data_IF_968998295287
#
_entry.id   IF_968998295287
#
_cell.length_a   1.000
_cell.length_b   1.000
_cell.length_c   1.000
_cell.angle_alpha   90.00
_cell.angle_beta   90.00
_cell.angle_gamma   90.00
#
_symmetry.space_group_name_H-M   'P 1'
#
loop_
_entity.id
_entity.type
_entity.pdbx_description
1 polymer ?
#
# COMPACT_ATOMS: atom_id res chain seq x y z
N UNK A 1 7.09 -8.16 -0.44
CA UNK A 1 7.20 -9.95 -1.43
C UNK A 1 6.63 -8.63 -3.29
N UNK A 2 6.94 -9.69 -3.96
CA UNK A 2 6.85 -9.48 -5.45
C UNK A 2 5.72 -8.66 -5.96
N UNK A 3 4.57 -9.89 -6.12
CA UNK A 3 3.35 -9.44 -6.41
C UNK A 3 2.36 -8.96 -5.11
N UNK A 4 1.58 -8.39 -5.50
CA UNK A 4 0.34 -7.24 -4.77
C UNK A 4 -0.67 -8.13 -4.43
N UNK A 5 -1.07 -8.86 -2.68
CA UNK A 5 -2.28 -8.70 -2.54
C UNK A 5 -3.58 -8.38 -3.26
N UNK A 6 -3.33 -6.68 -2.67
CA UNK A 6 -3.64 -5.36 -3.17
C UNK A 6 -3.47 -4.62 -3.88
N UNK A 7 -4.00 -4.47 -5.25
CA UNK A 7 -4.00 -3.30 -5.78
C UNK A 7 -5.29 -3.66 -6.93
N UNK A 8 -5.71 -2.24 -7.96
CA UNK A 8 -7.00 -1.80 -8.68
C UNK A 8 -6.86 -3.07 -9.62
N UNK A 9 -5.82 -3.44 -10.79
CA UNK A 9 -5.93 -4.24 -11.47
C UNK A 9 -6.77 -5.69 -11.64
N UNK A 10 -6.06 -6.51 -10.38
CA UNK A 10 -6.90 -7.96 -9.65
C UNK A 10 -7.78 -7.84 -8.71
N UNK A 11 -8.75 -7.02 -9.00
CA UNK A 11 -9.72 -7.27 -8.16
C UNK A 11 -11.23 -7.03 -8.40
N UNK A 12 -11.94 -7.48 -7.75
CA UNK A 12 -13.68 -7.29 -8.04
C UNK A 12 -14.50 -7.22 -6.66
N UNK A 13 -14.80 -5.93 -7.00
CA UNK A 13 -15.79 -5.37 -5.71
C UNK A 13 -14.92 -5.30 -3.82
N UNK A 14 -13.63 -5.02 -4.51
CA UNK A 14 -12.66 -4.95 -3.64
C UNK A 14 -12.02 -5.92 -3.25
N UNK A 15 -12.24 -7.20 -3.70
CA UNK A 15 -11.45 -8.79 -3.75
C UNK A 15 -10.83 -9.29 -3.90
N UNK A 16 -9.44 -9.48 -4.30
CA UNK A 16 -8.85 -9.85 -4.81
C UNK A 16 -8.99 -10.97 -5.56
N UNK A 17 -8.46 -11.22 -7.27
CA UNK A 17 -8.73 -12.24 -7.37
C UNK A 17 -7.98 -12.95 -8.23
N UNK A 18 -7.67 -14.22 -8.89
CA UNK A 18 -7.02 -14.68 -9.32
C UNK A 18 -5.34 -15.14 -8.64
N UNK A 19 -4.24 -14.64 -9.00
CA UNK A 19 -3.13 -14.88 -8.24
C UNK A 19 -3.22 -13.93 -6.52
N UNK A 20 -3.54 -12.77 -7.06
CA UNK A 20 -3.69 -12.08 -5.72
C UNK A 20 -4.48 -12.58 -4.44
N UNK A 21 -5.34 -13.28 -5.00
CA UNK A 21 -6.52 -14.07 -4.14
C UNK A 21 -5.83 -15.32 -3.17
N UNK A 22 -4.75 -16.24 -4.10
CA UNK A 22 -4.18 -17.34 -3.64
C UNK A 22 -3.26 -16.60 -2.84
N UNK A 23 -2.41 -15.83 -3.00
CA UNK A 23 -1.50 -15.06 -1.93
C UNK A 23 -2.06 -14.22 -0.96
N UNK A 24 -3.20 -13.72 -1.02
CA UNK A 24 -3.65 -13.17 0.15
C UNK A 24 -4.51 -14.58 0.67
N UNK A 25 -5.10 -15.38 0.73
CA UNK A 25 -5.26 -16.77 1.33
C UNK A 25 -4.12 -17.56 2.46
N UNK A 26 -2.73 -17.43 1.67
CA UNK A 26 -1.91 -18.06 2.28
C UNK A 26 -0.86 -17.04 3.08
N UNK A 27 -1.22 -15.46 2.73
CA UNK A 27 -0.20 -14.82 4.20
C UNK A 27 -1.29 -14.02 4.63
N UNK A 28 -2.22 -13.35 4.24
CA UNK A 28 -3.17 -12.34 5.01
C UNK A 28 -3.10 -12.32 6.73
N UNK A 29 -3.70 -13.55 6.86
CA UNK A 29 -4.15 -14.38 7.85
C UNK A 29 -2.59 -14.25 9.26
N UNK A 30 -1.68 -14.28 8.38
CA UNK A 30 -0.39 -14.38 9.23
C UNK A 30 0.22 -13.09 9.35
N UNK A 31 0.36 -12.03 8.44
CA UNK A 31 0.00 -10.33 8.15
C UNK A 31 -0.52 -10.04 9.57
N UNK A 32 -1.57 -10.22 9.37
CA UNK A 32 -2.88 -9.69 10.72
C UNK A 32 -2.13 -10.24 12.36
N UNK A 33 -1.86 -11.62 12.28
CA UNK A 33 -1.58 -12.61 13.04
C UNK A 33 -0.48 -11.21 14.07
N UNK A 34 0.69 -11.25 13.25
CA UNK A 34 1.58 -10.96 13.92
C UNK A 34 1.76 -9.59 13.85
N UNK A 35 0.75 -8.44 13.67
CA UNK A 35 0.43 -7.37 13.86
C UNK A 35 1.73 -6.59 12.39
N UNK A 36 2.00 -6.96 11.32
CA UNK A 36 2.58 -6.44 10.27
C UNK A 36 1.69 -4.95 10.09
N UNK A 37 2.58 -3.90 10.26
CA UNK A 37 2.51 -2.54 9.93
C UNK A 37 1.83 -1.95 8.48
N UNK A 38 3.22 -2.70 7.50
CA UNK A 38 3.21 -2.06 6.23
C UNK A 38 3.78 -3.55 5.57
N UNK A 39 2.61 -3.55 4.27
CA UNK A 39 3.24 -4.89 3.24
C UNK A 39 3.51 -3.86 1.90
N UNK A 40 5.26 -4.34 1.80
CA UNK A 40 5.58 -3.63 0.61
C UNK A 40 5.25 -4.26 -0.57
N UNK A 41 4.63 -3.82 -1.92
CA UNK A 41 4.95 -4.86 -3.14
C UNK A 41 4.81 -4.17 -4.60
N UNK A 42 5.38 -4.87 -5.44
CA UNK A 42 5.24 -4.34 -6.86
C UNK A 42 4.58 -4.68 -7.61
N UNK A 43 5.45 -5.56 -9.10
CA UNK A 43 5.14 -6.25 -9.85
C UNK A 43 4.69 -5.52 -10.88
N UNK A 44 2.95 -4.76 -9.80
CA UNK A 44 2.46 -3.88 -11.19
C UNK A 44 3.64 -2.53 -11.10
N UNK A 45 2.89 -2.20 -12.67
CA UNK A 45 4.09 -0.90 -13.27
C UNK A 45 3.32 0.09 -13.05
N UNK A 46 2.94 0.66 -11.37
CA UNK A 46 2.41 1.45 -10.93
C UNK A 46 2.77 1.76 -9.35
N UNK A 47 2.03 2.96 -8.75
CA UNK A 47 2.31 3.01 -7.38
C UNK A 47 0.88 3.28 -6.86
N UNK A 48 0.61 2.60 -5.74
CA UNK A 48 -0.78 2.90 -5.19
C UNK A 48 -0.19 2.48 -3.75
N UNK A 49 -1.10 3.52 -2.87
CA UNK A 49 -1.39 3.19 -1.25
C UNK A 49 -2.84 3.13 -1.26
N UNK A 50 -2.80 2.35 0.02
CA UNK A 50 -4.13 1.66 0.25
C UNK A 50 -4.20 2.22 1.85
N UNK A 51 -5.33 2.07 3.37
CA UNK A 51 -5.51 2.00 4.03
C UNK A 51 -5.05 0.50 4.54
N UNK A 52 -5.04 0.67 5.89
CA UNK A 52 -5.43 -0.40 6.47
C UNK A 52 -6.59 -1.43 6.16
N UNK A 53 -5.57 -2.73 5.64
CA UNK A 53 -7.29 -3.30 4.95
C UNK A 53 -7.10 -5.10 5.67
N UNK A 54 -8.63 -5.45 6.21
CA UNK A 54 -8.15 -6.78 6.88
C UNK A 54 -9.54 -7.58 5.83
N UNK A 55 -9.24 -8.75 5.58
CA UNK A 55 -10.43 -9.17 4.48
C UNK A 55 -11.38 -8.71 3.85
N UNK A 56 -10.32 -7.84 2.60
CA UNK A 56 -11.15 -7.02 1.50
C UNK A 56 -11.49 -5.87 1.77
N UNK A 57 -11.80 -5.36 3.61
CA UNK A 57 -12.69 -4.27 3.66
C UNK A 57 -11.18 -3.15 4.58
N UNK A 58 -11.48 -1.85 4.46
CA UNK A 58 -10.78 -1.00 4.81
C UNK A 58 -11.09 -0.85 6.29
N UNK A 59 -9.62 -1.05 7.17
CA UNK A 59 -9.90 -0.64 8.85
C UNK A 59 -9.76 0.72 8.68
N UNK A 60 -10.17 1.75 9.04
CA UNK A 60 -10.58 2.92 9.39
C UNK A 60 -9.94 3.50 10.90
N UNK A 61 -10.02 2.23 12.08
CA UNK A 61 -9.99 3.20 12.94
C UNK A 61 -8.20 3.17 12.85
N UNK A 62 -7.97 4.79 13.82
CA UNK A 62 -6.84 5.51 13.67
C UNK A 62 -6.21 5.74 12.27
N UNK A 63 -7.31 5.80 11.18
CA UNK A 63 -6.51 6.83 9.91
C UNK A 63 -7.41 8.25 10.07
N UNK A 64 -6.48 9.39 9.40
CA UNK A 64 -7.00 10.32 9.76
C UNK A 64 -7.59 10.61 8.73
N UNK A 65 -8.29 11.65 8.46
CA UNK A 65 -9.80 12.19 7.78
C UNK A 65 -8.98 12.85 6.29
N UNK A 66 -7.47 12.87 6.21
CA UNK A 66 -6.68 13.32 5.09
C UNK A 66 -6.13 12.03 4.94
N UNK A 67 -6.36 10.88 5.26
CA UNK A 67 -5.80 9.93 5.26
C UNK A 67 -4.01 9.79 4.89
N UNK A 68 -3.71 11.02 5.96
CA UNK A 68 -1.91 10.71 5.58
C UNK A 68 -1.54 10.37 6.82
N UNK A 69 -2.06 10.20 7.79
CA UNK A 69 -1.41 9.61 8.90
C UNK A 69 -2.51 8.29 9.41
N UNK A 70 -1.36 7.22 9.63
CA UNK A 70 -2.12 5.54 10.10
C UNK A 70 -1.57 5.46 11.22
N UNK A 71 -2.75 5.82 12.49
CA UNK A 71 -2.17 6.02 14.09
C UNK A 71 -2.64 5.03 15.02
N UNK A 72 -1.51 3.81 15.31
CA UNK A 72 -1.50 2.90 15.78
C UNK A 72 -2.42 1.76 14.83
N UNK A 73 -2.67 1.50 13.09
CA UNK A 73 -3.45 0.77 12.55
C UNK A 73 -3.41 -0.49 12.88
N UNK A 74 -4.75 -1.04 12.47
CA UNK A 74 -5.44 -2.18 13.40
C UNK A 74 -5.59 -3.36 12.08
N UNK A 75 -5.05 -3.27 11.24
CA UNK A 75 -4.42 -4.11 10.17
C UNK A 75 -3.25 -3.41 9.27
N UNK A 76 -2.53 -4.67 8.36
CA UNK A 76 -1.34 -4.09 7.57
C UNK A 76 -2.29 -3.08 6.80
N UNK A 77 -1.07 -1.79 6.25
CA UNK A 77 -1.23 -0.92 5.54
C UNK A 77 -0.68 -2.06 4.15
N UNK A 78 -1.20 -1.60 2.91
CA UNK A 78 -0.82 -2.48 1.69
C UNK A 78 0.00 -1.01 0.55
N UNK A 79 1.09 -1.07 0.34
CA UNK A 79 1.66 -0.30 -0.52
C UNK A 79 1.86 -1.19 -2.20
N UNK A 80 1.45 -0.53 -3.12
CA UNK A 80 2.28 -0.92 -4.27
C UNK A 80 3.35 0.40 -4.79
N UNK A 81 4.64 -0.49 -5.13
CA UNK A 81 6.08 0.84 -5.36
C UNK A 81 6.12 -0.32 -6.50
N UNK A 82 5.94 -0.27 -8.24
CA UNK A 82 6.05 -1.19 -8.94
C UNK A 82 6.86 -0.05 -10.04
N UNK A 83 6.51 1.38 -9.83
CA UNK A 83 6.65 1.95 -10.60
C UNK A 83 8.42 2.27 -10.95
N UNK A 84 9.39 1.46 -10.93
CA UNK A 84 10.68 1.51 -11.14
C UNK A 84 11.44 2.01 -12.46
N UNK A 85 10.48 1.67 -13.30
CA UNK A 85 11.20 2.09 -14.65
C UNK A 85 11.27 1.01 -15.16
N UNK A 86 10.51 -0.50 -15.51
CA UNK A 86 10.30 -1.79 -16.33
C UNK A 86 10.51 -0.83 -17.88
N UNK A 87 10.97 -1.76 -18.64
CA UNK A 87 10.77 -1.74 -19.95
C UNK A 87 9.71 -1.84 -20.41
N UNK A 88 8.52 -2.64 -20.23
CA UNK A 88 6.89 -2.71 -20.52
C UNK A 88 6.60 -1.30 -20.03
N UNK A 89 6.78 -0.63 -19.45
CA UNK A 89 6.16 1.04 -19.35
C UNK A 89 5.33 0.32 -17.89
N UNK A 90 4.68 1.87 -17.73
CA UNK A 90 3.20 1.76 -16.72
C UNK A 90 2.38 1.13 -17.27
N UNK A 91 1.42 0.83 -16.08
CA UNK A 91 0.08 -0.31 -16.23
C UNK A 91 -0.68 0.50 -16.70
N UNK A 92 -1.68 -0.04 -17.31
CA UNK A 92 -2.61 1.07 -17.71
C UNK A 92 -3.83 1.78 -16.56
N UNK A 93 -4.33 2.80 -16.51
CA UNK A 93 -5.05 2.80 -15.69
C UNK A 93 -6.49 2.38 -15.62
N UNK A 94 -6.81 1.63 -14.79
CA UNK A 94 -7.94 0.76 -14.45
C UNK A 94 -9.45 1.74 -14.36
N UNK A 95 -10.03 1.12 -14.40
CA UNK A 95 -11.80 1.67 -13.83
C UNK A 95 -12.01 0.74 -12.77
N UNK A 96 -11.49 0.05 -12.56
CA UNK A 96 -11.70 -0.77 -11.16
C UNK A 96 -11.62 0.30 -9.94
N UNK A 97 -11.89 0.23 -8.93
CA UNK A 97 -12.49 1.02 -7.58
C UNK A 97 -12.52 -0.04 -6.29
N UNK A 98 -12.19 0.79 -5.26
CA UNK A 98 -12.18 -0.47 -4.19
C UNK A 98 -11.72 1.03 -2.71
N UNK A 99 -12.73 0.56 -1.41
CA UNK A 99 -12.75 1.62 -0.63
C UNK A 99 -11.59 1.96 -0.10
N UNK A 100 -10.83 0.72 0.18
CA UNK A 100 -9.09 0.50 0.80
C UNK A 100 -8.48 1.58 0.12
N UNK A 101 -8.63 2.38 -1.39
CA UNK A 101 -7.88 2.92 -2.49
C UNK A 101 -7.70 4.34 -1.92
N UNK A 102 -6.45 4.59 -1.51
CA UNK A 102 -6.28 6.08 -1.23
C UNK A 102 -5.57 6.65 -2.31
N UNK A 103 -4.75 6.57 -2.78
CA UNK A 103 -4.21 7.13 -3.95
C UNK A 103 -3.27 6.23 -5.04
N UNK A 104 -3.28 6.48 -6.16
CA UNK A 104 -2.48 5.25 -7.34
C UNK A 104 -1.95 6.59 -8.04
N UNK A 105 -0.58 5.89 -8.72
CA UNK A 105 -0.03 7.17 -9.95
C UNK A 105 0.49 5.76 -11.09
N UNK A 106 -0.35 6.17 -12.42
CA UNK A 106 0.11 5.41 -13.03
C UNK A 106 0.62 5.91 -14.40
N UNK A 107 1.47 7.02 -14.08
CA UNK A 107 2.21 8.02 -15.27
C UNK A 107 3.47 8.34 -14.83
N UNK A 108 3.83 8.27 -13.65
CA UNK A 108 5.17 8.60 -13.17
C UNK A 108 6.14 7.59 -13.04
N UNK A 109 7.45 7.59 -13.23
CA UNK A 109 8.38 6.20 -12.73
C UNK A 109 8.75 7.25 -11.38
N UNK A 110 8.63 6.53 -10.42
CA UNK A 110 10.01 6.88 -9.28
C UNK A 110 9.98 6.31 -8.15
N UNK A 111 10.88 6.52 -7.36
CA UNK A 111 11.40 5.69 -6.26
C UNK A 111 10.24 6.31 -4.56
N UNK A 112 10.36 4.74 -4.26
CA UNK A 112 9.50 5.18 -2.53
C UNK A 112 11.09 5.13 -1.73
N UNK A 113 10.66 6.41 -0.47
CA UNK A 113 11.49 6.31 0.54
C UNK A 113 10.51 6.17 1.77
N UNK A 114 11.48 5.21 2.68
CA UNK A 114 11.05 4.97 4.26
C UNK A 114 12.20 5.57 5.05
N UNK A 115 11.97 5.96 6.03
CA UNK A 115 12.17 6.75 7.33
C UNK A 115 11.60 6.06 8.42
N UNK A 116 12.36 5.44 9.29
CA UNK A 116 11.51 4.73 10.26
C UNK A 116 12.83 5.05 12.29
N UNK A 117 11.83 4.92 13.04
CA UNK A 117 11.98 4.95 14.32
C UNK A 117 11.23 4.00 15.19
N UNK A 118 11.12 3.86 16.36
CA UNK A 118 10.84 3.00 16.85
C UNK A 118 9.06 3.34 17.14
N UNK A 119 8.67 4.56 16.99
CA UNK A 119 6.94 4.78 17.17
C UNK A 119 6.75 5.51 15.58
N UNK A 120 7.72 6.24 14.70
CA UNK A 120 6.94 6.54 13.40
C UNK A 120 7.78 6.09 12.17
N UNK A 121 7.31 5.47 11.26
CA UNK A 121 7.87 5.27 10.06
C UNK A 121 6.71 6.76 8.73
N UNK A 122 7.80 6.86 8.14
CA UNK A 122 7.55 8.12 7.13
C UNK A 122 7.84 7.48 5.89
N UNK A 123 6.69 7.78 4.81
CA UNK A 123 6.62 7.02 3.48
C UNK A 123 6.71 8.15 2.56
N UNK A 124 7.21 8.36 1.61
CA UNK A 124 7.30 9.34 0.48
C UNK A 124 7.23 7.93 -0.65
N UNK A 125 6.60 8.68 -1.99
CA UNK A 125 6.91 8.30 -3.23
C UNK A 125 7.23 9.68 -4.22
N UNK A 126 8.67 9.40 -4.49
CA UNK A 126 9.47 10.80 -5.77
C UNK A 126 8.72 10.22 -7.03
N UNK A 127 8.49 11.21 -7.88
CA UNK A 127 9.15 11.28 -9.58
C UNK A 127 10.42 10.92 -9.25
N UNK A 128 10.98 10.22 -10.54
CA UNK A 128 12.22 9.75 -10.75
C UNK A 128 12.33 11.19 -11.81
N UNK A 129 11.71 11.70 -12.81
CA UNK A 129 12.07 13.15 -13.73
C UNK A 129 12.09 14.29 -12.57
N UNK A 130 11.76 14.35 -11.78
CA UNK A 130 11.44 15.92 -11.24
C UNK A 130 12.31 15.47 -9.68
N UNK A 131 12.04 14.48 -9.16
CA UNK A 131 12.24 14.24 -7.69
C UNK A 131 11.04 15.04 -6.98
N UNK A 132 10.22 15.82 -7.50
CA UNK A 132 8.51 15.76 -6.67
C UNK A 132 8.24 15.17 -5.90
N UNK A 133 7.45 14.97 -4.58
CA UNK A 133 7.14 14.27 -4.08
C UNK A 133 5.63 13.83 -4.29
N UNK A 134 5.31 13.40 -4.80
CA UNK A 134 3.86 12.90 -5.62
C UNK A 134 2.95 12.30 -4.41
N UNK A 135 3.40 11.46 -3.62
CA UNK A 135 2.31 10.95 -2.35
C UNK A 135 3.59 11.11 -1.11
N UNK A 136 2.71 11.24 0.52
CA UNK A 136 3.97 11.05 1.47
C UNK A 136 2.73 10.51 2.18
N UNK A 137 3.13 10.28 3.52
CA UNK A 137 1.77 9.89 4.78
C UNK A 137 3.08 9.09 5.57
N UNK A 138 2.58 8.72 6.79
CA UNK A 138 3.14 8.35 8.00
C UNK A 138 2.39 7.11 8.77
N UNK A 139 2.92 6.13 9.58
CA UNK A 139 2.45 5.24 10.15
C UNK A 139 2.88 5.66 11.80
N UNK A 140 2.05 5.65 12.62
CA UNK A 140 2.43 5.86 13.61
C UNK A 140 2.12 4.57 15.00
N UNK A 141 2.89 4.27 15.94
CA UNK A 141 2.89 3.24 16.76
C UNK A 141 3.12 3.87 18.25
N UNK A 142 1.74 3.65 18.91
CA UNK A 142 2.28 3.35 20.80
C UNK A 142 3.39 2.72 20.89
N UNK A 143 4.61 3.39 21.34
CA UNK A 143 4.86 2.52 21.71
C UNK A 143 4.46 2.06 23.49
N UNK A 144 3.70 1.25 23.89
CA UNK A 144 3.40 0.86 25.24
C UNK A 144 4.63 -0.01 25.64
N UNK A 145 5.19 1.08 26.25
CA UNK A 145 6.47 0.19 27.55
C UNK A 145 5.84 -1.33 28.06
N UNK A 146 5.70 -1.91 27.40
CA UNK A 146 5.56 -3.68 28.40
C UNK A 146 6.90 -4.17 29.30
#
# INVERSE_FOLDING_TARGET
MHRPIYDLSNVKNGAPIGQAARIQTAFEALFIKYKVDVVLTAHEHCYQRHTPIRNNQAVLDGVSSDRKTYNNPQAPVYILTGAGGAIEGHESKTSNTAAWNVFSNYVDFGVSTLEANRSKLSWKFLSSASQAVLDQFVVLKNTSVG
#
